data_IF_344797315060
#
_entry.id   IF_344797315060
#
_cell.length_a   1.000
_cell.length_b   1.000
_cell.length_c   1.000
_cell.angle_alpha   90.00
_cell.angle_beta   90.00
_cell.angle_gamma   90.00
#
_symmetry.space_group_name_H-M   'P 1'
#
loop_
_entity.id
_entity.type
_entity.pdbx_description
1 polymer ?
#
# COMPACT_ATOMS: atom_id res chain seq x y z
N UNK A 1 2.11 11.25 22.42
CA UNK A 1 1.24 10.68 22.29
C UNK A 1 1.54 9.46 21.34
N UNK A 2 0.74 8.09 21.45
CA UNK A 2 1.00 6.74 20.46
C UNK A 2 0.04 7.54 19.44
N UNK A 3 0.50 7.91 18.43
CA UNK A 3 -0.53 8.40 17.05
C UNK A 3 -0.91 6.67 16.54
N UNK A 4 -2.66 6.39 16.93
CA UNK A 4 -3.20 5.30 16.63
C UNK A 4 -3.08 5.24 14.35
N UNK A 5 -2.10 5.10 14.17
CA UNK A 5 -2.60 5.02 12.32
C UNK A 5 -3.56 4.20 12.26
N UNK A 6 -4.39 4.40 11.53
CA UNK A 6 -5.14 4.04 11.53
C UNK A 6 -5.15 3.04 10.32
N UNK A 7 -5.27 2.13 10.92
CA UNK A 7 -4.84 0.08 10.09
C UNK A 7 -6.07 0.35 8.99
N UNK A 8 -7.13 0.53 9.59
CA UNK A 8 -8.26 -0.34 8.05
C UNK A 8 -8.11 0.90 6.99
N UNK A 9 -7.92 2.13 6.82
CA UNK A 9 -8.34 2.85 6.06
C UNK A 9 -6.68 3.51 5.09
N UNK A 10 -5.76 2.69 5.54
CA UNK A 10 -4.58 2.96 5.10
C UNK A 10 -4.40 1.22 4.39
N UNK A 11 -4.92 0.19 5.03
CA UNK A 11 -5.06 -1.04 4.20
C UNK A 11 -5.73 -0.91 2.57
N UNK A 12 -7.00 -0.22 3.03
CA UNK A 12 -7.86 0.05 1.94
C UNK A 12 -7.36 1.05 0.56
N UNK A 13 -6.49 2.02 1.37
CA UNK A 13 -5.76 2.95 0.40
C UNK A 13 -4.83 2.36 -0.50
N UNK A 14 -4.14 1.33 0.19
CA UNK A 14 -3.37 0.44 -0.28
C UNK A 14 -3.71 -0.49 -1.12
N UNK A 15 -4.40 -0.96 -1.54
CA UNK A 15 -5.51 -1.88 -1.93
C UNK A 15 -5.75 -1.46 -2.82
N UNK A 16 -6.16 -0.44 -3.36
CA UNK A 16 -7.04 0.76 -4.36
C UNK A 16 -5.79 0.98 -4.87
N UNK A 17 -4.33 1.58 -4.53
CA UNK A 17 -3.37 2.13 -5.22
C UNK A 17 -2.75 0.77 -5.76
N UNK A 18 -2.87 0.14 -5.40
CA UNK A 18 -1.70 -1.56 -5.98
C UNK A 18 -2.74 -1.94 -7.15
N UNK A 19 -3.96 -2.00 -6.95
CA UNK A 19 -4.63 -2.62 -8.06
C UNK A 19 -4.56 -1.22 -9.48
N UNK A 20 -5.22 -0.41 -9.10
CA UNK A 20 -4.71 0.34 -10.07
C UNK A 20 -3.73 0.87 -10.83
N UNK A 21 -3.16 0.50 -9.46
CA UNK A 21 -1.50 0.70 -10.53
C UNK A 21 -1.12 -0.47 -11.38
N UNK A 22 -1.63 -1.24 -10.82
CA UNK A 22 -1.49 -3.13 -11.59
C UNK A 22 -2.41 -2.99 -12.98
N UNK A 23 -3.37 -2.17 -13.05
CA UNK A 23 -4.53 -2.32 -14.02
C UNK A 23 -3.99 -1.44 -14.61
N UNK A 24 -3.37 -0.23 -14.55
CA UNK A 24 -2.33 0.67 -15.38
C UNK A 24 -1.50 0.03 -16.29
N UNK A 25 -0.86 -0.50 -15.63
CA UNK A 25 0.62 -1.51 -16.22
C UNK A 25 -0.14 -2.24 -16.78
N UNK A 26 -1.28 -3.14 -17.17
CA UNK A 26 -1.81 -4.36 -17.83
C UNK A 26 -0.90 -5.49 -16.95
N UNK A 27 -0.26 -5.65 -15.23
CA UNK A 27 -0.25 -6.71 -14.88
C UNK A 27 -1.59 -7.28 -14.26
N UNK A 28 -1.65 -8.47 -15.12
CA UNK A 28 -2.65 -9.72 -14.62
C UNK A 28 -1.67 -10.52 -13.69
N UNK A 29 -2.21 -10.36 -12.69
CA UNK A 29 -1.77 -11.57 -11.87
C UNK A 29 -2.89 -12.46 -10.52
N UNK A 30 -3.14 -13.49 -10.84
CA UNK A 30 -3.96 -14.28 -10.19
C UNK A 30 -3.42 -15.16 -9.39
N UNK A 31 -3.51 -15.27 -8.23
CA UNK A 31 -3.22 -15.79 -6.90
C UNK A 31 -3.48 -17.39 -7.45
N UNK A 32 -4.71 -17.43 -7.47
CA UNK A 32 -5.77 -18.63 -7.95
C UNK A 32 -5.22 -19.86 -9.15
N UNK A 33 -4.98 -19.03 -9.98
CA UNK A 33 -4.18 -19.80 -11.17
C UNK A 33 -2.63 -20.02 -11.62
N UNK A 34 -2.30 -18.69 -10.68
CA UNK A 34 -0.23 -19.25 -11.02
C UNK A 34 0.08 -19.14 -9.84
N UNK A 35 -0.08 -19.17 -8.76
CA UNK A 35 0.06 -19.87 -7.45
C UNK A 35 1.17 -18.82 -6.71
N UNK A 36 1.82 -18.95 -5.30
CA UNK A 36 2.22 -18.09 -4.94
C UNK A 36 4.36 -18.33 -5.44
N UNK A 37 4.65 -19.36 -5.80
CA UNK A 37 5.99 -19.35 -6.55
C UNK A 37 6.07 -18.82 -7.65
N UNK A 38 5.50 -17.65 -7.99
CA UNK A 38 5.71 -16.68 -9.70
C UNK A 38 6.31 -15.44 -9.17
N UNK A 39 7.34 -15.17 -10.52
CA UNK A 39 8.12 -13.95 -9.99
C UNK A 39 6.58 -12.75 -9.85
N UNK A 40 5.69 -12.95 -10.66
CA UNK A 40 4.43 -11.98 -10.66
C UNK A 40 3.78 -11.68 -9.20
N UNK A 41 3.93 -13.10 -8.18
CA UNK A 41 3.58 -13.01 -6.69
C UNK A 41 4.52 -12.16 -6.01
N UNK A 42 5.98 -11.68 -6.34
CA UNK A 42 6.85 -11.32 -5.74
C UNK A 42 6.74 -10.36 -5.90
N UNK A 43 6.41 -9.57 -6.77
CA UNK A 43 6.14 -8.17 -7.68
C UNK A 43 4.94 -7.67 -6.97
N UNK A 44 3.82 -8.49 -6.94
CA UNK A 44 2.63 -8.11 -6.07
C UNK A 44 2.91 -7.92 -4.52
N UNK A 45 3.26 -8.68 -4.08
CA UNK A 45 3.86 -8.42 -2.38
C UNK A 45 4.27 -7.42 -2.30
N UNK A 46 5.93 -6.99 -3.28
CA UNK A 46 6.58 -5.76 -3.37
C UNK A 46 5.91 -4.97 -3.60
N UNK A 47 4.96 -4.65 -4.20
CA UNK A 47 3.89 -3.36 -5.05
C UNK A 47 3.25 -3.26 -3.84
N UNK A 48 3.08 -3.99 -2.60
CA UNK A 48 1.92 -3.67 -1.53
C UNK A 48 2.72 -3.29 -0.54
N UNK A 49 3.72 -3.78 -0.46
CA UNK A 49 4.89 -3.18 1.06
C UNK A 49 5.10 -2.04 0.54
N UNK A 50 6.06 -1.57 -1.11
CA UNK A 50 5.96 -0.25 -1.22
C UNK A 50 4.94 0.58 -0.87
N UNK A 51 3.90 0.36 -1.22
CA UNK A 51 2.63 1.70 -1.49
C UNK A 51 2.23 1.42 -0.07
N UNK A 52 1.98 0.57 0.86
CA UNK A 52 1.78 0.85 2.33
C UNK A 52 2.64 1.50 3.04
N UNK A 53 4.41 1.15 3.01
CA UNK A 53 5.22 1.94 3.63
C UNK A 53 5.53 3.51 2.70
N UNK A 54 5.02 4.07 1.55
CA UNK A 54 4.76 5.44 1.03
C UNK A 54 3.63 5.91 1.96
N UNK A 55 2.52 5.18 1.87
CA UNK A 55 1.64 5.80 2.32
C UNK A 55 1.43 6.14 4.44
N UNK A 56 2.14 5.12 4.65
CA UNK A 56 2.70 5.20 6.17
C UNK A 56 3.59 6.40 6.38
N UNK A 57 4.72 6.79 5.42
CA UNK A 57 5.14 7.98 5.67
C UNK A 57 4.38 9.35 4.97
N UNK A 58 3.79 9.23 4.62
CA UNK A 58 2.56 10.28 3.91
C UNK A 58 2.16 10.94 5.39
N UNK A 59 1.10 9.83 5.71
CA UNK A 59 0.07 9.86 7.16
C UNK A 59 1.23 10.50 8.13
N UNK A 60 2.40 10.02 8.59
CA UNK A 60 3.27 10.24 9.41
C UNK A 60 3.74 11.59 9.29
N UNK A 61 4.11 12.14 7.96
CA UNK A 61 4.43 13.45 7.73
C UNK A 61 2.99 14.73 8.16
N UNK A 62 1.77 14.06 7.64
CA UNK A 62 0.87 14.58 7.70
C UNK A 62 0.21 15.20 9.07
N UNK A 63 0.27 14.15 9.61
CA UNK A 63 0.71 14.40 11.34
C UNK A 63 1.15 15.21 12.00
N UNK A 64 2.72 15.06 11.64
CA UNK A 64 3.77 16.07 12.25
C UNK A 64 3.54 17.00 11.85
N UNK A 65 3.17 17.72 10.71
CA UNK A 65 2.70 19.28 10.09
C UNK A 65 1.58 19.75 10.74
N UNK A 66 0.47 18.67 11.17
CA UNK A 66 -0.54 18.93 11.74
C UNK A 66 -0.21 19.44 13.35
N UNK A 67 0.84 18.85 14.16
CA UNK A 67 0.98 18.70 15.83
C UNK A 67 1.65 20.18 15.79
N UNK A 68 2.25 20.75 14.59
CA UNK A 68 3.11 22.12 14.53
C UNK A 68 2.60 22.96 14.41
N UNK A 69 1.44 23.38 13.93
CA UNK A 69 0.03 24.17 13.12
C UNK A 69 -1.09 24.56 14.53
N UNK A 70 -1.03 23.58 15.44
CA UNK A 70 -1.25 23.83 16.75
C UNK A 70 -0.54 24.26 18.05
#
# INVERSE_FOLDING_TARGET
>A
MKDNLPTIPLLIATYIIVNLTHYLVGFEYKLHEEGVFTYKFIVDVLSWAIVYSALQLLYKKLIFRRNISQ
#
